data_IF_044324640057
#
_entry.id   IF_044324640057
#
_cell.length_a   1.000
_cell.length_b   1.000
_cell.length_c   1.000
_cell.angle_alpha   90.00
_cell.angle_beta   90.00
_cell.angle_gamma   90.00
#
_symmetry.space_group_name_H-M   'P 1'
#
loop_
_entity.id
_entity.type
_entity.pdbx_description
1 polymer ?
#
# COMPACT_ATOMS: atom_id res chain seq x y z
N UNK A 1 -27.96 17.60 -35.26
CA UNK A 1 -27.86 16.53 -33.79
C UNK A 1 -26.32 16.11 -33.27
N UNK A 2 -25.74 17.36 -32.42
CA UNK A 2 -24.28 16.75 -32.90
C UNK A 2 -23.85 15.62 -31.87
N UNK A 3 -23.65 14.24 -32.00
CA UNK A 3 -23.45 13.32 -31.53
C UNK A 3 -22.07 13.60 -30.40
N UNK A 4 -22.34 13.56 -29.03
CA UNK A 4 -21.74 14.10 -28.36
C UNK A 4 -20.84 12.88 -28.12
N UNK A 5 -19.45 12.23 -28.51
CA UNK A 5 -19.04 11.42 -28.07
C UNK A 5 -18.71 10.74 -26.98
N UNK A 6 -18.87 10.21 -26.20
CA UNK A 6 -18.68 9.76 -24.62
C UNK A 6 -17.23 9.40 -24.40
N UNK A 7 -16.93 9.52 -23.70
CA UNK A 7 -15.68 9.59 -23.03
C UNK A 7 -15.36 8.32 -22.24
N UNK A 8 -14.37 7.81 -22.95
CA UNK A 8 -13.88 6.20 -21.87
C UNK A 8 -13.79 6.98 -19.95
N UNK A 9 -14.57 6.15 -19.33
CA UNK A 9 -13.99 6.45 -17.78
C UNK A 9 -12.77 6.02 -17.09
N UNK A 10 -11.89 6.48 -16.49
CA UNK A 10 -10.68 6.83 -16.33
C UNK A 10 -10.68 6.76 -14.60
N UNK A 11 -9.98 5.51 -14.26
CA UNK A 11 -10.10 6.01 -13.01
C UNK A 11 -8.55 6.37 -11.95
N UNK A 12 -9.22 7.55 -11.31
CA UNK A 12 -8.37 8.59 -10.77
C UNK A 12 -7.93 8.77 -9.66
N UNK A 13 -7.12 9.30 -8.50
CA UNK A 13 -7.08 9.24 -7.35
C UNK A 13 -8.00 10.65 -6.77
N UNK A 14 -8.36 10.67 -6.04
CA UNK A 14 -8.86 12.18 -4.87
C UNK A 14 -7.85 13.08 -4.80
N UNK A 15 -8.44 14.44 -5.63
CA UNK A 15 -7.92 15.40 -5.14
C UNK A 15 -7.51 16.15 -4.37
N UNK A 16 -7.55 15.58 -3.26
CA UNK A 16 -6.58 15.81 -2.23
C UNK A 16 -5.73 14.85 -1.20
N UNK A 17 -5.54 13.69 -2.60
CA UNK A 17 -4.92 12.83 -1.95
C UNK A 17 -3.49 12.99 -2.09
N UNK A 18 -2.72 13.08 -1.74
CA UNK A 18 -1.05 13.56 -1.44
C UNK A 18 -0.29 11.88 -2.26
N UNK A 19 1.06 12.08 -3.01
CA UNK A 19 1.38 10.78 -3.64
C UNK A 19 2.71 10.80 -2.49
N UNK A 20 2.73 9.08 -2.72
CA UNK A 20 3.83 8.84 -1.61
C UNK A 20 5.08 9.34 -2.06
N UNK A 21 5.47 9.61 -3.14
CA UNK A 21 6.73 10.68 -3.65
C UNK A 21 6.52 12.16 -4.13
N UNK A 22 7.03 13.23 -4.13
CA UNK A 22 7.39 14.39 -4.64
C UNK A 22 7.16 14.29 -6.51
N UNK A 23 7.92 13.45 -6.93
CA UNK A 23 8.75 13.45 -8.63
C UNK A 23 7.95 11.64 -8.65
N UNK A 24 8.35 10.68 -8.11
CA UNK A 24 7.90 9.75 -8.63
C UNK A 24 6.79 9.33 -8.83
N UNK A 25 6.19 9.31 -10.06
CA UNK A 25 5.14 8.44 -10.70
C UNK A 25 4.84 7.05 -10.67
N UNK A 26 5.50 6.30 -10.41
CA UNK A 26 5.54 4.91 -9.98
C UNK A 26 4.95 4.37 -8.86
N UNK A 27 5.26 4.90 -7.68
CA UNK A 27 4.95 4.96 -6.08
C UNK A 27 3.60 5.14 -6.01
N UNK A 28 3.20 5.86 -6.56
CA UNK A 28 1.51 6.29 -6.60
C UNK A 28 0.77 6.84 -5.52
N UNK A 29 -0.21 6.66 -5.04
CA UNK A 29 -1.26 7.52 -4.17
C UNK A 29 -1.24 6.68 -2.65
N UNK A 30 -1.49 6.87 -1.41
CA UNK A 30 -2.15 6.21 -0.71
C UNK A 30 -2.98 5.64 -0.81
N UNK A 31 -3.70 4.53 -0.11
CA UNK A 31 -4.97 3.58 -0.65
C UNK A 31 -5.50 3.40 -2.17
N UNK A 32 -4.65 3.72 -2.97
CA UNK A 32 -4.91 4.01 -4.59
C UNK A 32 -4.40 2.97 -5.13
N UNK A 33 -5.13 1.63 -5.39
CA UNK A 33 -4.49 1.15 -6.47
C UNK A 33 -5.37 0.48 -7.77
N UNK A 34 -5.33 1.29 -8.94
CA UNK A 34 -5.32 1.39 -9.93
C UNK A 34 -5.41 0.01 -11.06
N UNK A 35 -5.86 -0.83 -11.63
CA UNK A 35 -5.54 -1.64 -12.29
C UNK A 35 -4.47 -1.61 -13.38
N UNK A 36 -3.47 -1.98 -13.40
CA UNK A 36 -2.52 -2.13 -14.51
C UNK A 36 -2.62 -3.50 -15.06
N UNK A 37 -2.51 -3.24 -16.99
CA UNK A 37 -2.04 -4.07 -17.94
C UNK A 37 -1.26 -5.09 -17.37
N UNK A 38 -1.53 -6.24 -17.49
CA UNK A 38 -0.27 -7.62 -17.24
C UNK A 38 -0.24 -7.53 -15.86
N UNK A 39 -1.17 -7.33 -15.12
CA UNK A 39 -0.89 -8.01 -13.92
C UNK A 39 -1.25 -9.25 -13.94
N UNK A 40 -0.72 -10.34 -12.45
CA UNK A 40 -1.04 -11.46 -12.25
C UNK A 40 -2.32 -12.41 -12.53
N UNK A 41 -3.24 -11.71 -11.98
CA UNK A 41 -4.87 -11.71 -12.47
C UNK A 41 -4.92 -11.81 -13.89
N UNK A 42 -4.49 -10.93 -14.71
CA UNK A 42 -4.71 -10.89 -15.93
C UNK A 42 -4.00 -12.13 -17.02
N UNK A 43 -3.39 -12.56 -16.26
CA UNK A 43 -2.33 -13.84 -17.03
C UNK A 43 -3.36 -14.98 -17.01
N UNK A 44 -3.35 -15.81 -18.79
CA UNK A 44 -4.08 -17.18 -18.68
C UNK A 44 -3.66 -17.87 -18.56
N UNK A 45 -3.33 -18.09 -17.41
CA UNK A 45 -1.73 -19.47 -16.56
C UNK A 45 -2.58 -20.74 -16.63
N UNK A 46 -2.59 -21.59 -16.52
CA UNK A 46 -3.71 -22.84 -16.08
C UNK A 46 -4.29 -23.26 -15.24
N UNK A 47 -3.24 -22.39 -14.40
CA UNK A 47 -3.75 -22.11 -12.71
C UNK A 47 -5.17 -21.65 -12.76
N UNK A 48 -4.71 -20.07 -12.94
CA UNK A 48 -5.43 -18.97 -13.15
C UNK A 48 -6.85 -19.33 -13.46
N UNK A 49 -7.10 -20.31 -15.38
CA UNK A 49 -7.78 -20.23 -16.24
C UNK A 49 -9.10 -21.29 -15.60
N UNK A 50 -8.44 -22.85 -14.15
CA UNK A 50 -9.08 -23.81 -14.18
C UNK A 50 -9.23 -23.36 -12.73
N UNK A 51 -8.86 -22.84 -11.56
CA UNK A 51 -8.76 -22.12 -10.29
C UNK A 51 -9.56 -20.41 -10.23
N UNK A 52 -9.28 -20.16 -10.78
CA UNK A 52 -9.17 -18.65 -10.51
C UNK A 52 -7.77 -17.84 -9.93
N UNK A 53 -7.65 -16.56 -10.04
CA UNK A 53 -6.73 -15.83 -9.31
C UNK A 53 -6.65 -16.16 -7.74
N UNK A 54 -5.81 -16.65 -7.01
CA UNK A 54 -6.45 -16.16 -5.71
C UNK A 54 -4.96 -15.50 -5.38
N UNK A 55 -4.44 -14.58 -4.02
CA UNK A 55 -3.77 -13.70 -3.49
C UNK A 55 -3.40 -14.54 -2.49
N UNK A 56 -1.77 -14.50 -2.48
CA UNK A 56 -1.08 -15.39 -1.53
C UNK A 56 -0.49 -14.37 -0.27
N UNK A 57 -0.80 -14.55 1.26
CA UNK A 57 -0.57 -13.61 2.02
C UNK A 57 1.07 -13.47 1.77
N UNK A 58 1.74 -12.22 1.88
CA UNK A 58 3.27 -12.06 1.80
C UNK A 58 3.87 -12.47 3.41
N UNK A 59 2.91 -12.17 4.25
CA UNK A 59 3.20 -12.29 5.85
C UNK A 59 2.74 -13.82 5.98
N UNK A 60 3.58 -14.68 6.51
CA UNK A 60 2.86 -16.10 7.05
C UNK A 60 1.99 -16.37 8.43
N UNK A 61 2.54 -15.26 9.32
CA UNK A 61 1.97 -15.39 10.10
C UNK A 61 0.63 -14.39 10.48
N UNK A 62 0.13 -13.64 10.00
CA UNK A 62 -0.70 -12.40 9.72
C UNK A 62 -1.85 -12.93 10.61
N UNK A 63 -2.55 -14.26 11.17
CA UNK A 63 -2.90 -14.24 12.22
C UNK A 63 -2.22 -14.14 13.33
N UNK A 64 -1.25 -13.99 13.90
CA UNK A 64 -0.10 -14.30 14.46
C UNK A 64 -0.28 -13.00 15.56
N UNK A 65 -0.64 -13.03 16.97
CA UNK A 65 -1.17 -11.66 18.03
C UNK A 65 0.44 -11.55 18.59
N UNK A 66 1.18 -9.89 17.77
CA UNK A 66 2.43 -10.03 18.31
C UNK A 66 2.41 -9.25 20.00
N UNK A 67 2.02 -9.78 20.83
CA UNK A 67 1.66 -9.44 21.96
C UNK A 67 3.19 -9.56 22.63
N UNK A 68 3.27 -10.89 22.36
CA UNK A 68 4.84 -11.83 23.09
C UNK A 68 5.91 -10.63 22.91
N UNK A 69 5.95 -10.77 21.76
CA UNK A 69 6.92 -9.60 20.99
C UNK A 69 7.38 -8.46 21.51
N UNK A 70 5.84 -7.87 21.44
CA UNK A 70 5.74 -6.42 21.99
C UNK A 70 5.67 -6.21 23.59
N UNK A 71 5.12 -7.31 24.27
CA UNK A 71 5.41 -6.87 25.73
C UNK A 71 7.22 -7.07 26.42
N UNK A 72 8.13 -7.52 25.46
CA UNK A 72 8.99 -7.92 25.74
C UNK A 72 10.17 -6.82 25.45
N UNK A 73 9.62 -5.84 24.50
CA UNK A 73 10.32 -4.72 23.79
C UNK A 73 9.66 -3.49 24.79
N UNK A 74 8.67 -3.74 25.46
CA UNK A 74 8.10 -2.76 26.02
C UNK A 74 8.71 -2.75 27.43
N UNK A 75 9.55 -3.62 27.48
CA UNK A 75 10.14 -4.04 28.88
C UNK A 75 11.66 -3.30 29.11
N UNK A 76 12.14 -2.73 27.84
CA UNK A 76 13.42 -2.37 28.13
C UNK A 76 13.36 -0.86 27.80
N UNK A 77 13.63 0.02 29.37
CA UNK A 77 13.09 1.38 29.58
C UNK A 77 13.79 2.42 28.71
N UNK A 78 14.47 1.87 27.56
CA UNK A 78 15.10 3.16 26.17
C UNK A 78 14.17 2.76 25.48
N UNK A 79 13.26 2.25 25.10
CA UNK A 79 11.97 1.71 24.30
C UNK A 79 11.35 2.85 23.78
N UNK A 80 10.88 3.22 25.03
CA UNK A 80 9.99 4.80 24.72
C UNK A 80 10.61 6.08 24.47
N UNK A 81 11.98 6.02 24.93
CA UNK A 81 12.95 7.62 24.58
C UNK A 81 13.18 7.50 23.19
N UNK A 82 13.87 5.90 22.70
CA UNK A 82 14.37 5.77 21.39
C UNK A 82 13.02 6.28 20.53
N UNK A 83 11.98 5.72 20.66
CA UNK A 83 10.75 5.39 19.58
C UNK A 83 10.30 7.36 19.81
N UNK A 84 10.81 8.20 20.50
CA UNK A 84 10.43 9.61 21.25
C UNK A 84 11.76 10.03 19.87
N UNK A 85 12.92 10.23 20.27
CA UNK A 85 13.64 10.58 19.34
C UNK A 85 13.63 10.52 18.19
N UNK A 86 13.34 9.19 17.53
CA UNK A 86 13.03 8.68 15.75
C UNK A 86 12.14 9.45 15.79
N UNK A 87 10.62 9.75 16.46
CA UNK A 87 9.79 10.37 15.85
C UNK A 87 10.11 12.09 15.62
N UNK A 88 10.81 12.69 16.65
CA UNK A 88 11.23 14.18 16.75
C UNK A 88 12.47 14.18 15.39
N UNK A 89 12.91 12.79 15.09
CA UNK A 89 14.10 13.44 13.92
C UNK A 89 13.18 13.36 12.62
N UNK A 90 12.37 12.61 12.14
CA UNK A 90 11.13 12.42 11.45
C UNK A 90 10.35 14.03 11.33
N UNK A 91 9.84 14.49 12.09
CA UNK A 91 9.08 15.59 12.33
C UNK A 91 10.26 16.96 11.83
N UNK A 92 11.40 16.74 11.61
CA UNK A 92 12.38 17.40 11.57
C UNK A 92 13.03 17.81 10.05
N UNK A 93 12.66 16.26 9.39
CA UNK A 93 12.83 16.57 7.94
C UNK A 93 12.25 17.33 7.17
N UNK A 94 10.92 17.28 7.29
CA UNK A 94 9.36 18.03 6.86
C UNK A 94 9.35 19.73 6.74
N UNK A 95 10.51 20.23 7.37
CA UNK A 95 11.20 21.56 6.94
C UNK A 95 12.28 21.65 5.75
#
# INVERSE_FOLDING_TARGET
MSQQRLQKYKLVPPNNLAPFHRISTELGHPDFYPPKPGQDEDQMTEENVKRGFVDVPFVKNEFFPAHDILSEQLRDPNTLKNLGDFMTDVMRLED
#
